data_IF_661169808592
#
_entry.id   IF_661169808592
#
_cell.length_a   1.000
_cell.length_b   1.000
_cell.length_c   1.000
_cell.angle_alpha   90.00
_cell.angle_beta   90.00
_cell.angle_gamma   90.00
#
_symmetry.space_group_name_H-M   'P 1'
#
loop_
_entity.id
_entity.type
_entity.pdbx_description
1 polymer ?
#
# COMPACT_ATOMS: atom_id res chain seq x y z
N UNK A 1 -16.71 -29.83 -21.05
CA UNK A 1 -16.93 -28.95 -21.47
C UNK A 1 -17.71 -28.17 -20.53
N UNK A 2 -17.05 -27.37 -19.40
CA UNK A 2 -18.32 -26.68 -18.70
C UNK A 2 -18.65 -25.12 -19.27
N UNK A 3 -20.35 -24.86 -19.48
CA UNK A 3 -20.54 -23.86 -19.67
C UNK A 3 -19.85 -22.71 -18.58
N UNK A 4 -19.48 -22.01 -19.02
CA UNK A 4 -19.20 -20.46 -18.69
C UNK A 4 -20.42 -19.89 -18.64
N UNK A 5 -20.98 -19.60 -16.71
CA UNK A 5 -22.15 -18.64 -16.48
C UNK A 5 -21.28 -17.56 -15.97
N UNK A 6 -21.82 -16.59 -16.88
CA UNK A 6 -21.17 -15.17 -16.47
C UNK A 6 -22.69 -14.45 -15.71
N UNK A 7 -22.17 -14.42 -14.26
CA UNK A 7 -23.26 -13.57 -13.93
C UNK A 7 -22.77 -12.07 -13.59
N UNK A 8 -23.90 -11.62 -14.07
CA UNK A 8 -23.55 -9.83 -14.58
C UNK A 8 -23.87 -9.61 -12.47
N UNK A 9 -23.38 -9.52 -11.61
CA UNK A 9 -23.61 -8.80 -10.23
C UNK A 9 -23.97 -7.25 -10.40
N UNK A 10 -24.64 -6.60 -10.96
CA UNK A 10 -24.83 -5.07 -11.46
C UNK A 10 -24.78 -4.75 -13.00
N UNK A 11 -25.79 -3.56 -12.65
CA UNK A 11 -25.19 -2.92 -13.95
C UNK A 11 -25.57 -1.46 -14.45
N UNK A 12 -24.72 -0.74 -14.21
CA UNK A 12 -24.27 0.42 -14.22
C UNK A 12 -25.06 0.94 -15.74
N UNK A 13 -26.54 1.76 -15.33
CA UNK A 13 -26.73 2.61 -16.29
C UNK A 13 -25.95 3.88 -16.72
N UNK A 14 -25.12 4.25 -17.66
CA UNK A 14 -24.57 5.75 -17.70
C UNK A 14 -25.49 6.29 -18.44
N UNK A 15 -25.53 7.64 -17.91
CA UNK A 15 -26.51 8.80 -17.86
C UNK A 15 -26.63 9.09 -19.21
N UNK A 16 -28.01 9.55 -19.92
CA UNK A 16 -28.33 9.84 -21.17
C UNK A 16 -27.48 10.68 -22.05
N UNK A 17 -26.76 11.07 -21.00
CA UNK A 17 -25.60 12.23 -21.91
C UNK A 17 -24.03 12.51 -21.56
N UNK A 18 -23.72 11.04 -21.28
CA UNK A 18 -22.17 10.85 -21.08
C UNK A 18 -22.18 11.09 -22.93
N UNK A 19 -21.22 11.72 -23.22
CA UNK A 19 -20.60 12.67 -24.73
C UNK A 19 -19.62 12.04 -25.07
N UNK A 20 -19.33 10.95 -23.89
CA UNK A 20 -17.89 10.28 -24.95
C UNK A 20 -17.94 8.14 -24.13
N UNK A 21 -19.15 8.18 -23.68
CA UNK A 21 -18.76 6.89 -23.49
C UNK A 21 -18.18 5.98 -21.97
N UNK A 22 -17.54 7.20 -21.31
CA UNK A 22 -17.20 7.37 -20.16
C UNK A 22 -17.91 7.69 -18.64
N UNK A 23 -17.43 7.44 -17.54
CA UNK A 23 -18.48 8.24 -16.52
C UNK A 23 -16.61 9.22 -16.17
N UNK A 24 -17.42 10.40 -15.93
CA UNK A 24 -16.53 11.27 -15.48
C UNK A 24 -16.91 11.36 -13.77
N UNK A 25 -15.69 11.41 -13.01
CA UNK A 25 -15.86 11.29 -11.33
C UNK A 25 -14.91 12.28 -10.61
N UNK A 26 -15.29 13.55 -10.14
CA UNK A 26 -14.86 14.63 -9.79
C UNK A 26 -14.03 14.36 -8.64
N UNK A 27 -13.09 14.74 -8.60
CA UNK A 27 -11.79 14.52 -7.85
C UNK A 27 -11.77 15.72 -6.69
N UNK A 28 -11.08 15.77 -5.29
CA UNK A 28 -10.73 16.80 -4.61
C UNK A 28 -9.28 16.55 -4.18
N UNK A 29 -8.41 17.21 -4.96
CA UNK A 29 -7.27 17.13 -5.19
C UNK A 29 -6.72 17.97 -4.06
N UNK A 30 -5.67 17.35 -3.10
CA UNK A 30 -5.42 17.81 -2.15
C UNK A 30 -4.48 19.33 -2.35
N UNK A 31 -4.12 19.79 -1.02
CA UNK A 31 -3.09 21.07 -1.34
C UNK A 31 -2.18 21.18 -1.83
N UNK A 32 -1.38 22.34 -2.48
CA UNK A 32 -0.24 21.88 -3.00
C UNK A 32 0.49 21.96 -1.47
N UNK A 33 1.89 21.87 -1.92
CA UNK A 33 3.28 21.86 -0.85
C UNK A 33 4.37 22.40 -0.86
N UNK A 34 5.23 21.99 0.22
CA UNK A 34 6.44 22.82 0.29
C UNK A 34 7.17 21.72 0.69
N UNK A 35 8.52 21.18 0.30
CA UNK A 35 9.47 20.07 0.75
C UNK A 35 10.17 21.24 1.82
N UNK A 36 11.02 20.28 2.79
CA UNK A 36 11.54 20.88 3.64
C UNK A 36 12.72 21.70 3.06
N UNK A 37 13.31 21.41 1.44
CA UNK A 37 14.10 21.48 0.79
C UNK A 37 13.98 23.31 -0.10
N UNK A 38 12.46 23.41 0.33
CA UNK A 38 11.96 24.55 -1.02
C UNK A 38 11.46 24.54 -1.72
N UNK A 39 11.39 22.77 -2.26
CA UNK A 39 10.51 22.58 -3.71
C UNK A 39 9.14 22.61 -3.43
N UNK A 40 8.27 22.88 -4.44
CA UNK A 40 7.03 22.85 -4.21
C UNK A 40 6.52 22.09 -5.07
N UNK A 41 5.31 21.27 -4.75
CA UNK A 41 4.81 20.09 -5.38
C UNK A 41 3.11 20.46 -4.94
N UNK A 42 2.37 19.56 -6.38
CA UNK A 42 1.28 19.51 -6.14
C UNK A 42 0.79 17.44 -6.49
N UNK A 43 -0.25 17.93 -6.82
CA UNK A 43 -0.85 15.73 -6.28
C UNK A 43 -1.14 15.92 -8.26
N UNK A 44 -1.92 14.34 -8.38
CA UNK A 44 -2.11 13.74 -9.39
C UNK A 44 -2.66 12.34 -9.12
N UNK A 45 -4.07 11.81 -9.35
CA UNK A 45 -4.43 10.83 -8.74
C UNK A 45 -3.59 9.49 -9.38
N UNK A 46 -3.16 8.77 -8.93
CA UNK A 46 -2.60 7.33 -9.09
C UNK A 46 -3.03 6.26 -9.05
N UNK A 47 -2.52 5.26 -8.49
CA UNK A 47 -3.36 3.88 -8.63
C UNK A 47 -4.84 4.38 -7.70
N UNK A 48 -5.86 3.47 -8.01
CA UNK A 48 -6.83 3.27 -7.29
C UNK A 48 -7.61 1.83 -7.38
N UNK A 49 -8.54 1.55 -6.09
CA UNK A 49 -8.55 -0.04 -6.33
C UNK A 49 -10.59 0.44 -5.66
N UNK A 50 -11.16 -0.29 -5.85
CA UNK A 50 -12.47 -0.71 -5.54
C UNK A 50 -12.56 -1.83 -4.62
N UNK A 51 -13.90 -1.45 -3.70
CA UNK A 51 -14.57 -1.98 -3.01
C UNK A 51 -15.86 -1.73 -2.86
N UNK A 52 -16.86 -2.38 -1.91
CA UNK A 52 -17.83 -1.78 -1.81
C UNK A 52 -17.51 -1.85 -0.24
N UNK A 53 -17.38 -0.27 1.00
CA UNK A 53 -17.08 -0.16 1.86
C UNK A 53 -18.09 0.11 3.09
N UNK A 54 -19.59 0.29 2.72
CA UNK A 54 -20.65 0.59 3.26
C UNK A 54 -21.24 -0.58 3.39
N UNK A 55 -21.37 -1.56 2.43
CA UNK A 55 -22.57 -2.53 2.45
C UNK A 55 -23.51 -1.68 1.84
N UNK A 56 -23.85 -1.26 0.66
CA UNK A 56 -25.00 -0.61 0.29
C UNK A 56 -25.41 -1.72 -0.90
N UNK A 57 -24.32 -2.24 -1.17
CA UNK A 57 -23.95 -3.10 -3.16
C UNK A 57 -23.48 -2.17 -4.22
N UNK A 58 -23.14 -1.36 -3.74
CA UNK A 58 -22.20 -0.23 -5.17
C UNK A 58 -20.70 -0.24 -5.00
N UNK A 59 -19.98 -0.19 -5.43
CA UNK A 59 -18.79 0.16 -4.96
C UNK A 59 -18.08 1.39 -5.10
N UNK A 60 -17.50 2.00 -3.81
CA UNK A 60 -16.29 2.92 -3.84
C UNK A 60 -14.86 2.83 -4.71
N UNK A 61 -14.62 4.09 -5.14
CA UNK A 61 -13.29 4.21 -5.42
C UNK A 61 -12.44 4.40 -3.93
N UNK A 62 -11.70 3.65 -3.70
CA UNK A 62 -10.12 4.17 -3.16
C UNK A 62 -9.01 4.42 -3.76
N UNK A 63 -8.86 5.76 -3.89
CA UNK A 63 -7.53 6.69 -5.02
C UNK A 63 -6.49 7.01 -4.00
N UNK A 64 -5.05 6.68 -4.16
CA UNK A 64 -4.25 7.08 -3.99
C UNK A 64 -3.47 8.62 -4.88
N UNK A 65 -2.96 9.49 -3.86
CA UNK A 65 -2.72 10.65 -4.15
C UNK A 65 -1.28 10.63 -4.55
N UNK A 66 -0.66 10.79 -5.60
CA UNK A 66 0.86 10.87 -5.74
C UNK A 66 1.39 12.10 -5.34
N UNK A 67 2.36 12.53 -4.74
CA UNK A 67 3.03 14.26 -5.33
C UNK A 67 3.68 14.31 -6.42
N UNK A 68 3.72 15.69 -7.43
CA UNK A 68 4.64 15.42 -8.42
C UNK A 68 6.00 15.66 -8.37
N UNK A 69 6.20 15.80 -7.06
CA UNK A 69 8.13 14.91 -6.64
C UNK A 69 7.64 14.14 -5.84
N UNK A 70 7.24 12.98 -6.55
CA UNK A 70 7.47 11.25 -6.13
C UNK A 70 8.54 10.62 -6.50
N UNK A 71 9.51 9.67 -5.78
CA UNK A 71 10.56 9.46 -6.51
C UNK A 71 10.67 7.90 -6.56
N UNK A 72 11.44 7.45 -7.36
CA UNK A 72 11.66 6.16 -7.39
C UNK A 72 12.42 5.47 -6.18
N UNK A 73 12.55 4.53 -5.50
CA UNK A 73 13.67 4.13 -4.74
C UNK A 73 14.68 4.40 -4.97
N UNK A 74 15.33 4.42 -6.11
CA UNK A 74 17.05 4.27 -6.67
C UNK A 74 17.33 5.91 -6.15
N UNK A 75 16.29 7.10 -6.21
CA UNK A 75 16.64 8.48 -6.37
C UNK A 75 16.73 8.89 -4.90
N UNK A 76 17.05 10.29 -4.68
CA UNK A 76 17.40 10.88 -3.94
C UNK A 76 16.37 12.05 -3.89
N UNK A 77 16.08 12.71 -2.61
CA UNK A 77 15.12 14.06 -2.58
C UNK A 77 14.12 13.88 -1.79
N UNK A 78 13.20 14.86 -1.13
CA UNK A 78 12.13 14.85 -0.59
C UNK A 78 11.13 14.60 -1.44
N UNK A 79 10.03 13.74 -0.66
CA UNK A 79 8.80 13.82 -1.36
C UNK A 79 7.66 14.47 -0.91
N UNK A 80 6.18 15.19 -1.08
CA UNK A 80 5.52 14.98 -0.25
C UNK A 80 4.77 13.89 -0.24
N UNK A 81 3.70 14.51 0.85
CA UNK A 81 3.11 13.14 1.62
C UNK A 81 2.22 12.19 1.05
N UNK A 82 1.99 11.52 1.00
CA UNK A 82 0.88 10.25 0.38
C UNK A 82 -0.65 10.50 0.93
N UNK A 83 -1.55 11.10 0.29
CA UNK A 83 -3.06 10.77 0.45
C UNK A 83 -4.22 9.42 -0.06
N UNK A 84 -4.66 9.07 0.73
CA UNK A 84 -5.49 7.66 0.31
C UNK A 84 -6.71 8.43 0.82
N UNK A 85 -7.89 8.88 -0.72
CA UNK A 85 -9.54 9.08 -0.32
C UNK A 85 -10.48 7.93 -0.91
N UNK A 86 -11.43 8.02 -0.14
CA UNK A 86 -12.53 7.15 -0.44
C UNK A 86 -13.78 7.78 -1.47
N UNK A 87 -13.95 7.97 -2.69
CA UNK A 87 -14.76 8.67 -3.24
C UNK A 87 -16.07 7.77 -3.47
N UNK A 88 -17.27 7.78 -3.72
CA UNK A 88 -18.60 7.22 -4.68
C UNK A 88 -18.31 7.43 -5.61
N UNK A 89 -19.15 6.86 -6.66
CA UNK A 89 -18.92 6.93 -8.24
C UNK A 89 -19.47 8.13 -8.52
N UNK A 90 -20.48 8.70 -7.86
CA UNK A 90 -21.06 10.35 -8.16
C UNK A 90 -19.51 11.66 -7.81
N UNK A 91 -18.69 11.08 -7.36
CA UNK A 91 -17.68 11.91 -6.61
C UNK A 91 -17.63 12.51 -4.88
N UNK A 92 -18.95 11.81 -3.94
CA UNK A 92 -18.53 12.51 -2.83
C UNK A 92 -17.18 11.70 -2.45
N UNK A 93 -16.67 12.77 -1.58
CA UNK A 93 -15.78 12.43 -0.99
C UNK A 93 -15.91 11.49 0.37
N UNK A 94 -15.79 10.79 0.78
CA UNK A 94 -16.38 10.09 1.82
C UNK A 94 -15.21 10.43 3.26
N UNK A 95 -13.91 10.13 2.52
CA UNK A 95 -13.28 10.28 3.62
C UNK A 95 -11.44 10.48 2.81
N UNK A 96 -10.35 10.81 3.75
CA UNK A 96 -9.40 10.98 3.67
C UNK A 96 -8.28 10.58 4.81
N UNK A 97 -7.44 9.67 4.66
CA UNK A 97 -6.13 9.12 5.17
C UNK A 97 -4.79 10.06 4.41
N UNK A 98 -3.95 10.47 5.22
CA UNK A 98 -2.92 11.18 5.22
C UNK A 98 -1.88 10.18 6.02
N UNK A 99 -1.03 9.48 5.18
CA UNK A 99 0.25 8.53 4.91
C UNK A 99 1.28 9.49 6.22
N UNK A 100 2.02 10.63 6.02
CA UNK A 100 2.18 11.43 6.82
C UNK A 100 3.82 11.33 6.07
N UNK A 101 4.72 12.25 6.80
CA UNK A 101 6.22 12.82 6.26
C UNK A 101 7.03 11.03 6.63
N UNK A 102 6.51 10.07 7.34
CA UNK A 102 7.76 9.18 7.60
C UNK A 102 7.08 8.38 6.49
N UNK A 103 6.16 8.11 5.25
CA UNK A 103 6.08 7.42 4.37
C UNK A 103 6.87 8.21 2.90
N UNK A 104 7.72 7.91 2.46
CA UNK A 104 7.59 8.37 0.92
C UNK A 104 7.09 8.36 -0.25
N UNK A 105 7.20 8.98 -0.94
CA UNK A 105 6.11 9.02 -2.63
C UNK A 105 7.04 8.33 -3.29
N UNK A 106 6.34 7.42 -4.33
CA UNK A 106 6.50 6.72 -5.26
C UNK A 106 6.33 5.49 -5.64
N UNK A 107 6.50 4.91 -6.77
CA UNK A 107 5.96 3.52 -7.73
C UNK A 107 5.85 2.36 -6.66
N UNK A 108 6.99 1.96 -5.66
CA UNK A 108 7.40 1.49 -4.89
C UNK A 108 7.01 1.36 -2.86
N UNK A 109 6.67 2.33 -2.84
CA UNK A 109 6.36 3.04 -1.21
C UNK A 109 5.27 2.26 -0.80
N UNK A 110 3.93 2.58 -1.37
CA UNK A 110 2.17 2.23 -1.04
C UNK A 110 1.70 1.84 -1.71
N UNK A 111 1.91 0.20 -1.09
CA UNK A 111 0.81 -0.98 -1.87
C UNK A 111 -0.25 -0.58 -0.58
N UNK A 112 -2.00 -0.60 -1.02
CA UNK A 112 -2.83 -1.10 -0.51
C UNK A 112 -3.92 -2.22 -0.75
N UNK A 113 -4.85 -2.51 0.18
CA UNK A 113 -5.21 -3.90 -0.27
C UNK A 113 -6.46 -3.41 0.01
N UNK A 114 -7.90 -3.55 -0.89
CA UNK A 114 -9.13 -3.68 -0.59
C UNK A 114 -9.66 -4.73 -0.81
N UNK A 115 -10.51 -4.64 0.34
CA UNK A 115 -11.19 -6.16 0.25
C UNK A 115 -12.12 -7.15 1.82
N UNK A 116 -13.14 -7.07 1.58
CA UNK A 116 -14.23 -7.28 2.73
C UNK A 116 -13.55 -9.18 2.94
N UNK A 117 -12.46 -8.84 4.33
CA UNK A 117 -11.63 -9.54 5.58
C UNK A 117 -11.99 -10.39 6.00
N UNK A 118 -13.42 -9.92 6.42
CA UNK A 118 -13.89 -10.61 7.56
C UNK A 118 -14.93 -11.00 6.93
N UNK A 119 -15.90 -11.02 6.22
CA UNK A 119 -17.12 -11.69 5.45
C UNK A 119 -18.12 -10.86 6.17
N UNK A 120 -18.32 -9.82 6.59
CA UNK A 120 -18.79 -8.92 6.93
C UNK A 120 -19.94 -7.96 6.05
N UNK A 121 -19.55 -8.10 4.52
CA UNK A 121 -20.29 -7.19 3.34
C UNK A 121 -19.43 -6.24 3.19
N UNK A 122 -18.60 -6.12 4.23
CA UNK A 122 -17.84 -4.78 4.19
C UNK A 122 -16.09 -4.34 3.52
N UNK A 123 -15.58 -3.56 3.01
CA UNK A 123 -14.29 -3.79 2.41
C UNK A 123 -13.58 -3.17 3.22
N UNK A 124 -12.48 -3.75 3.58
CA UNK A 124 -11.80 -2.68 4.84
C UNK A 124 -10.42 -2.45 3.88
N UNK A 125 -9.82 -0.86 3.96
CA UNK A 125 -8.44 -0.78 3.43
C UNK A 125 -7.31 -1.17 4.27
N UNK A 126 -6.23 -2.14 3.99
CA UNK A 126 -4.82 -2.58 4.98
C UNK A 126 -3.86 -1.85 3.78
N UNK A 127 -2.96 -1.46 4.58
CA UNK A 127 -1.98 -0.69 4.19
C UNK A 127 -0.67 -0.54 4.76
N UNK A 128 0.56 -0.12 4.88
CA UNK A 128 1.63 0.01 5.51
C UNK A 128 1.38 1.65 6.13
N UNK A 129 1.69 2.10 6.93
CA UNK A 129 1.86 3.22 7.27
C UNK A 129 2.89 3.25 8.70
N UNK A 130 3.32 4.42 9.34
CA UNK A 130 4.17 4.87 9.66
C UNK A 130 3.87 5.69 11.19
N UNK A 131 4.80 6.42 11.35
CA UNK A 131 5.14 7.12 13.24
C UNK A 131 4.46 8.51 12.37
N UNK A 132 3.31 9.40 12.42
CA UNK A 132 2.76 9.66 12.28
C UNK A 132 1.63 10.32 11.05
N UNK A 133 0.89 9.13 10.53
CA UNK A 133 0.56 9.03 10.05
C UNK A 133 -0.99 9.26 10.46
N UNK A 134 -2.18 9.38 9.92
CA UNK A 134 -3.64 10.41 10.27
C UNK A 134 -4.82 9.85 9.74
N UNK A 135 -5.44 8.89 10.30
CA UNK A 135 -6.85 8.71 10.01
C UNK A 135 -7.78 9.43 9.58
N UNK A 136 -9.05 8.97 9.02
CA UNK A 136 -10.05 10.50 8.86
C UNK A 136 -10.46 10.98 9.72
N UNK A 137 -10.37 10.22 11.00
CA UNK A 137 -10.68 11.53 12.51
C UNK A 137 -10.01 12.00 12.99
N UNK A 138 -8.69 12.07 12.23
CA UNK A 138 -7.48 12.36 12.81
C UNK A 138 -6.87 12.04 14.23
N UNK A 139 -6.92 10.54 14.22
CA UNK A 139 -6.15 10.11 14.89
C UNK A 139 -4.90 10.01 14.74
N UNK A 140 -3.55 9.58 15.15
CA UNK A 140 -2.61 9.79 14.94
C UNK A 140 -1.77 8.13 15.15
N UNK A 141 -1.55 7.56 14.14
CA UNK A 141 -0.67 6.18 14.47
C UNK A 141 0.63 6.80 14.98
N UNK A 142 1.29 5.94 16.21
CA UNK A 142 2.50 6.43 16.90
C UNK A 142 2.83 7.49 16.86
N UNK A 143 4.19 8.44 16.88
CA UNK A 143 4.63 9.49 17.21
C UNK A 143 3.98 10.22 16.18
N UNK A 144 3.18 11.35 16.68
CA UNK A 144 3.05 12.35 15.86
C UNK A 144 4.07 13.58 15.46
N UNK A 145 5.23 13.20 16.67
CA UNK A 145 6.37 14.50 16.41
C UNK A 145 7.39 13.63 15.31
N UNK A 146 7.53 12.51 14.91
CA UNK A 146 8.48 11.76 14.25
C UNK A 146 8.68 12.15 13.16
N UNK A 147 10.23 12.10 12.55
CA UNK A 147 10.37 12.75 11.43
C UNK A 147 11.85 11.99 11.53
N UNK A 148 11.57 11.23 10.33
CA UNK A 148 13.02 10.03 9.84
C UNK A 148 13.57 10.67 8.48
N UNK A 149 13.01 11.84 7.96
CA UNK A 149 13.66 12.14 6.88
C UNK A 149 14.96 12.17 6.59
N UNK A 150 15.65 11.80 5.78
CA UNK A 150 17.09 11.91 6.17
C UNK A 150 17.33 13.37 5.99
N UNK A 151 18.08 14.55 6.19
CA UNK A 151 18.38 15.49 5.74
C UNK A 151 19.31 15.58 4.09
N UNK A 152 20.59 14.54 4.41
CA UNK A 152 21.47 14.24 3.41
C UNK A 152 22.89 14.52 3.65
N UNK A 153 23.71 14.04 2.83
CA UNK A 153 25.02 14.66 3.06
C UNK A 153 25.55 14.92 1.77
N UNK A 154 25.53 16.41 0.99
CA UNK A 154 26.87 16.76 -0.07
C UNK A 154 27.87 15.68 -0.56
N UNK A 155 27.79 15.37 -1.27
CA UNK A 155 29.13 14.30 -2.07
C UNK A 155 30.00 15.45 -3.45
N UNK A 156 30.50 15.96 -3.05
CA UNK A 156 31.41 16.48 -4.16
C UNK A 156 32.04 16.19 -5.05
N UNK A 157 31.79 14.57 -5.00
CA UNK A 157 32.69 13.86 -6.21
C UNK A 157 31.32 13.14 -7.08
N UNK A 158 29.88 13.83 -6.93
CA UNK A 158 29.02 13.59 -7.71
C UNK A 158 28.00 14.87 -7.60
N UNK A 159 28.73 15.74 -7.30
CA UNK A 159 27.93 17.16 -6.82
C UNK A 159 26.40 17.02 -6.39
N UNK A 160 26.32 16.17 -5.76
CA UNK A 160 24.91 15.77 -5.28
C UNK A 160 24.70 15.71 -3.73
N UNK A 161 23.48 15.77 -3.12
CA UNK A 161 23.11 15.51 -1.64
C UNK A 161 22.82 14.12 -1.85
N UNK A 162 23.58 13.27 -0.86
CA UNK A 162 22.89 12.12 -1.47
C UNK A 162 21.97 11.53 0.21
N UNK A 163 21.13 10.65 0.21
CA UNK A 163 19.98 10.51 1.03
C UNK A 163 19.45 11.35 1.42
N UNK A 164 19.24 12.43 0.81
CA UNK A 164 18.18 13.35 1.10
C UNK A 164 16.62 12.93 0.82
N UNK A 165 15.62 13.03 1.79
CA UNK A 165 14.29 13.15 1.82
C UNK A 165 14.41 10.97 1.91
N UNK A 166 15.23 10.46 2.05
CA UNK A 166 14.96 8.71 2.66
C UNK A 166 14.75 8.89 3.85
N UNK A 167 13.88 7.72 4.17
CA UNK A 167 13.17 6.63 5.16
C UNK A 167 14.26 5.89 5.53
N UNK A 168 15.35 5.73 6.15
CA UNK A 168 16.00 4.48 6.42
C UNK A 168 16.22 4.16 7.94
N UNK A 169 15.18 4.92 9.14
CA UNK A 169 14.61 4.22 10.29
C UNK A 169 13.33 4.73 10.82
N UNK A 170 12.92 4.31 11.97
CA UNK A 170 11.64 4.46 12.14
C UNK A 170 11.15 3.28 12.42
N UNK A 171 9.93 3.61 13.09
CA UNK A 171 8.92 2.52 13.12
C UNK A 171 7.87 2.48 12.12
N UNK A 172 7.44 1.24 11.86
CA UNK A 172 6.58 1.05 10.72
C UNK A 172 5.44 0.09 11.09
N UNK A 173 4.14 0.20 10.31
CA UNK A 173 3.04 -0.74 11.06
C UNK A 173 2.58 -0.96 10.17
N UNK A 174 1.82 -2.41 10.14
CA UNK A 174 0.77 -2.56 9.09
C UNK A 174 -0.82 -2.37 10.09
N UNK A 175 -1.39 -1.53 9.49
CA UNK A 175 -2.94 -0.93 9.85
C UNK A 175 -4.23 -1.17 8.91
N UNK A 176 -5.36 -1.77 9.02
CA UNK A 176 -6.37 -2.18 9.05
C UNK A 176 -7.33 -0.79 9.02
N UNK A 177 -7.83 -0.59 8.06
CA UNK A 177 -8.97 0.71 8.40
C UNK A 177 -9.78 0.28 7.99
N UNK A 178 -11.29 0.85 8.62
CA UNK A 178 -12.62 0.96 8.20
C UNK A 178 -12.96 1.59 6.60
N UNK A 179 -13.28 0.47 5.82
CA UNK A 179 -13.77 1.24 4.51
C UNK A 179 -14.59 2.22 4.40
N UNK A 180 -15.83 2.10 5.46
CA UNK A 180 -16.38 3.15 5.63
C UNK A 180 -16.34 3.89 5.60
N UNK A 181 -15.56 4.28 6.89
CA UNK A 181 -15.20 4.93 7.40
C UNK A 181 -13.80 5.99 7.63
N UNK A 182 -12.82 5.11 6.99
CA UNK A 182 -10.94 5.70 7.11
C UNK A 182 -10.81 5.42 8.28
N UNK A 183 -11.28 4.81 9.33
CA UNK A 183 -10.43 4.77 10.74
C UNK A 183 -9.64 4.02 11.09
N UNK A 184 -8.45 4.26 11.62
CA UNK A 184 -7.81 2.96 11.99
C UNK A 184 -8.36 1.72 13.22
N UNK A 185 -8.57 1.05 12.67
CA UNK A 185 -9.43 -0.40 13.76
C UNK A 185 -8.49 -0.83 14.30
N UNK A 186 -7.37 -1.64 13.52
CA UNK A 186 -6.31 -2.23 14.50
C UNK A 186 -4.75 -2.12 13.90
N UNK A 187 -3.91 -1.98 14.37
CA UNK A 187 -2.23 -1.66 13.69
C UNK A 187 -1.51 -2.65 14.81
N UNK A 188 -0.73 -2.78 14.00
CA UNK A 188 0.52 -3.92 14.54
C UNK A 188 1.99 -3.47 13.97
N UNK A 189 2.77 -3.52 14.65
CA UNK A 189 4.44 -3.07 13.81
C UNK A 189 4.53 -4.30 12.71
N UNK A 190 5.18 -3.31 11.38
CA UNK A 190 5.62 -4.57 10.44
C UNK A 190 6.04 -5.62 10.37
N UNK A 191 5.88 -6.61 10.29
CA UNK A 191 6.53 -7.58 9.49
C UNK A 191 6.90 -7.67 8.22
N UNK A 192 8.56 -8.09 7.75
CA UNK A 192 9.64 -7.65 8.45
C UNK A 192 9.41 -6.14 9.24
N UNK A 193 10.22 -5.92 10.28
CA UNK A 193 10.50 -4.89 10.51
C UNK A 193 12.10 -4.43 9.08
N UNK A 194 12.22 -3.15 9.18
CA UNK A 194 13.27 -2.43 8.35
C UNK A 194 14.31 -3.08 8.79
N UNK A 195 14.60 -2.90 10.44
CA UNK A 195 16.06 -3.27 10.88
C UNK A 195 17.04 -2.08 9.94
N UNK A 196 18.32 -2.54 10.07
CA UNK A 196 19.54 -2.00 9.30
C UNK A 196 19.49 -2.15 7.76
N UNK A 197 19.04 -1.39 7.24
CA UNK A 197 18.87 -0.97 5.24
C UNK A 197 19.88 -2.23 4.72
N UNK A 198 21.05 -1.77 5.48
CA UNK A 198 22.18 -2.36 4.58
C UNK A 198 22.14 -3.98 4.37
N UNK A 199 21.61 -4.37 5.19
CA UNK A 199 21.42 -5.88 5.54
C UNK A 199 20.39 -6.57 4.27
N UNK A 200 19.94 -5.61 3.70
CA UNK A 200 18.79 -5.77 2.23
C UNK A 200 19.64 -5.57 1.47
N UNK A 201 20.99 -5.51 1.28
CA UNK A 201 21.68 -5.18 0.21
C UNK A 201 22.32 -4.07 -0.29
N UNK A 202 22.10 -2.72 -0.04
CA UNK A 202 22.16 -1.69 0.15
C UNK A 202 21.66 -0.49 1.20
N UNK A 203 22.63 0.23 1.12
CA UNK A 203 22.65 1.11 2.28
C UNK A 203 21.43 2.66 2.06
N UNK A 204 20.83 2.30 0.86
CA UNK A 204 19.81 3.91 0.67
C UNK A 204 18.47 3.22 0.93
N UNK A 205 17.80 1.92 1.06
CA UNK A 205 16.37 1.39 1.23
C UNK A 205 16.04 1.13 -0.28
N UNK A 206 16.97 1.31 -1.19
CA UNK A 206 16.35 0.96 -2.48
C UNK A 206 15.89 -0.74 -2.78
N UNK A 207 16.53 -1.84 -1.51
CA UNK A 207 16.51 -2.56 -1.59
C UNK A 207 15.16 -3.29 -0.47
N UNK A 208 14.96 -2.27 0.73
CA UNK A 208 14.30 -2.29 1.65
C UNK A 208 12.78 -2.13 1.28
N UNK A 209 12.97 -0.75 1.40
CA UNK A 209 11.76 -0.09 0.90
C UNK A 209 10.72 -0.68 -0.63
N UNK A 210 10.97 -1.68 -1.03
CA UNK A 210 10.38 -2.33 -2.10
C UNK A 210 8.91 -3.22 -1.82
N UNK A 211 7.59 -3.16 -1.70
CA UNK A 211 6.82 -3.33 -1.37
C UNK A 211 5.87 -4.21 -2.43
N UNK A 212 5.48 -5.10 -2.07
CA UNK A 212 3.65 -5.75 -2.95
C UNK A 212 3.13 -6.16 -2.08
N UNK A 213 1.82 -6.32 -2.23
CA UNK A 213 0.59 -6.59 -1.72
C UNK A 213 -0.25 -7.52 -2.60
N UNK A 214 -1.31 -8.76 -1.86
CA UNK A 214 -2.08 -9.28 -2.49
C UNK A 214 -3.35 -9.92 -1.40
N UNK A 215 -4.52 -10.25 -1.96
CA UNK A 215 -5.35 -11.06 -0.85
C UNK A 215 -5.55 -12.58 -1.82
N UNK A 216 -5.52 -13.40 -0.41
CA UNK A 216 -5.05 -14.78 -1.02
C UNK A 216 -6.34 -15.57 -0.16
N UNK A 217 -6.63 -16.53 -1.06
CA UNK A 217 -7.36 -18.20 0.13
C UNK A 217 -6.68 -18.76 0.43
N UNK A 218 -5.54 -18.49 1.56
CA UNK A 218 -4.67 -19.25 1.85
C UNK A 218 -5.13 -20.51 2.07
N UNK A 219 -6.75 -20.73 2.36
CA UNK A 219 -7.25 -22.16 3.67
C UNK A 219 -8.49 -22.27 2.62
N UNK A 220 -8.47 -21.57 1.37
CA UNK A 220 -9.57 -21.92 0.77
C UNK A 220 -10.99 -21.22 1.06
N UNK A 221 -10.68 -20.71 2.39
CA UNK A 221 -12.31 -20.03 3.12
C UNK A 221 -12.43 -18.89 3.18
N UNK A 222 -10.87 -18.27 3.92
CA UNK A 222 -10.72 -16.86 4.19
C UNK A 222 -9.65 -16.20 3.45
N UNK A 223 -10.37 -14.85 2.98
CA UNK A 223 -9.02 -14.10 2.90
C UNK A 223 -8.06 -13.83 3.57
N UNK A 224 -7.01 -13.53 3.25
CA UNK A 224 -5.63 -13.39 4.18
C UNK A 224 -5.28 -11.92 3.02
N UNK A 225 -4.61 -11.04 3.72
CA UNK A 225 -3.56 -10.54 3.32
C UNK A 225 -2.54 -10.79 3.44
N UNK A 226 -1.36 -10.11 2.11
CA UNK A 226 -0.01 -10.98 2.19
C UNK A 226 0.50 -9.79 1.77
N UNK A 227 1.50 -9.15 2.52
CA UNK A 227 2.26 -7.79 2.15
C UNK A 227 3.95 -8.53 2.17
N UNK A 228 4.51 -8.11 0.91
CA UNK A 228 5.92 -8.48 0.84
C UNK A 228 6.72 -6.87 0.61
N UNK A 229 8.10 -7.58 1.01
CA UNK A 229 9.26 -6.72 1.39
C UNK A 229 10.73 -6.89 0.80
N UNK A 230 11.61 -6.56 0.26
CA UNK A 230 12.95 -6.63 -0.34
C UNK A 230 12.53 -7.34 -2.11
N UNK A 231 13.74 -7.19 -2.45
CA UNK A 231 13.79 -7.57 -3.94
C UNK A 231 15.40 -8.05 -4.09
N UNK A 232 15.75 -8.49 -5.38
CA UNK A 232 16.98 -8.45 -5.66
C UNK A 232 18.19 -9.70 -4.68
N UNK A 233 17.72 -9.45 -3.73
CA UNK A 233 18.69 -9.85 -2.45
C UNK A 233 17.23 -10.87 -1.30
N UNK A 234 17.54 -10.51 -0.46
CA UNK A 234 16.61 -10.73 0.55
C UNK A 234 15.31 -10.49 0.26
N UNK A 235 14.03 -11.40 0.07
CA UNK A 235 12.77 -11.11 0.00
C UNK A 235 12.04 -11.92 1.08
N UNK A 236 10.83 -11.10 1.46
CA UNK A 236 10.07 -11.60 2.56
C UNK A 236 8.41 -11.70 2.06
N UNK A 237 7.81 -12.45 2.22
CA UNK A 237 6.53 -12.35 2.30
C UNK A 237 5.45 -12.75 3.69
N UNK A 238 4.90 -12.21 4.05
CA UNK A 238 4.36 -11.99 5.55
C UNK A 238 2.54 -12.29 5.44
N UNK A 239 2.22 -13.06 5.85
CA UNK A 239 0.39 -13.62 5.67
C UNK A 239 -0.46 -12.46 6.82
N UNK A 240 -1.45 -12.10 6.58
CA UNK A 240 -2.04 -11.75 8.08
C UNK A 240 -3.79 -12.26 7.36
N UNK A 241 -4.17 -12.50 8.88
CA UNK A 241 -5.71 -13.16 8.78
C UNK A 241 -6.13 -11.49 10.11
N UNK A 242 -7.49 -10.61 9.49
CA UNK A 242 -8.00 -10.01 9.77
C UNK A 242 -9.47 -10.63 10.37
N UNK A 243 -10.17 -10.82 11.45
CA UNK A 243 -11.52 -11.32 11.99
C UNK A 243 -12.33 -10.31 12.47
N UNK A 244 -12.64 -8.82 12.25
CA UNK A 244 -13.27 -7.96 12.48
C UNK A 244 -12.60 -7.16 13.75
N UNK A 245 -11.64 -7.47 14.23
CA UNK A 245 -10.92 -6.81 15.51
C UNK A 245 -9.69 -6.99 15.92
N UNK A 246 -8.89 -7.58 15.05
CA UNK A 246 -7.41 -8.03 15.24
C UNK A 246 -7.09 -8.79 13.99
N UNK A 247 -5.72 -7.97 13.85
CA UNK A 247 -4.75 -8.47 12.49
C UNK A 247 -3.87 -9.30 13.38
N UNK A 248 -3.96 -10.47 12.68
CA UNK A 248 -2.73 -11.46 13.56
C UNK A 248 -1.89 -12.03 12.32
N UNK A 249 -0.72 -12.42 11.92
CA UNK A 249 -0.10 -12.96 11.36
C UNK A 249 -0.07 -14.27 11.54
N UNK A 250 0.02 -14.82 9.73
CA UNK A 250 -0.22 -16.16 9.59
C UNK A 250 0.51 -16.68 9.34
N UNK A 251 1.62 -16.56 8.92
CA UNK A 251 2.81 -17.05 8.34
C UNK A 251 4.14 -15.93 8.18
N UNK A 252 5.34 -16.27 8.43
CA UNK A 252 6.34 -15.37 7.33
C UNK A 252 7.32 -16.26 6.61
N UNK A 253 7.68 -16.05 5.19
CA UNK A 253 8.00 -16.52 4.47
C UNK A 253 9.68 -15.47 4.68
N UNK A 254 10.76 -15.84 4.60
CA UNK A 254 11.71 -14.72 4.72
C UNK A 254 12.96 -15.89 3.91
N UNK A 255 13.35 -15.66 3.20
CA UNK A 255 15.15 -15.92 2.17
C UNK A 255 16.06 -16.31 3.17
N UNK A 256 16.02 -14.94 4.24
CA UNK A 256 17.27 -15.36 5.02
C UNK A 256 17.11 -16.57 5.93
N UNK A 257 15.98 -16.98 6.26
CA UNK A 257 15.61 -18.18 7.18
C UNK A 257 16.69 -19.30 6.59
N UNK A 258 16.92 -20.35 7.57
CA UNK A 258 18.32 -21.45 7.31
C UNK A 258 17.43 -22.38 6.23
N UNK A 259 17.90 -22.76 5.27
CA UNK A 259 17.34 -23.92 4.01
C UNK A 259 16.02 -22.71 3.06
N UNK A 260 16.37 -21.67 3.26
CA UNK A 260 15.36 -20.88 2.17
C UNK A 260 16.27 -19.97 1.50
N UNK A 261 17.94 -20.03 1.38
CA UNK A 261 18.50 -19.11 0.81
C UNK A 261 18.75 -19.05 -0.83
N UNK A 262 18.44 -20.20 -0.83
CA UNK A 262 18.29 -20.06 -2.71
C UNK A 262 17.32 -19.33 -3.21
N UNK A 263 16.28 -19.14 -2.16
CA UNK A 263 15.17 -17.99 -2.44
C UNK A 263 15.62 -16.67 -2.73
N UNK A 264 16.75 -16.26 -2.31
CA UNK A 264 16.83 -15.03 -2.12
C UNK A 264 17.64 -14.24 -3.48
N UNK A 265 17.40 -12.97 -3.71
CA UNK A 265 17.16 -12.39 -5.69
C UNK A 265 16.15 -13.24 -6.02
N UNK A 266 15.09 -13.76 -5.56
CA UNK A 266 14.17 -13.97 -6.18
C UNK A 266 12.47 -13.18 -6.47
N UNK A 267 13.11 -12.23 -5.28
CA UNK A 267 11.95 -11.19 -5.74
C UNK A 267 11.69 -10.67 -6.77
N UNK A 268 10.70 -10.23 -7.43
CA UNK A 268 10.51 -9.49 -8.40
C UNK A 268 9.77 -8.73 -7.96
N UNK A 269 8.89 -7.85 -9.55
CA UNK A 269 8.44 -6.19 -9.29
C UNK A 269 6.66 -6.66 -10.10
N UNK A 270 6.32 -7.90 -9.18
CA UNK A 270 5.36 -8.71 -9.57
C UNK A 270 4.51 -9.79 -8.34
N UNK A 271 3.25 -9.95 -8.39
CA UNK A 271 2.91 -10.69 -7.66
C UNK A 271 1.94 -11.03 -8.51
N UNK A 272 1.57 -12.48 -8.10
CA UNK A 272 0.20 -12.73 -8.72
C UNK A 272 -0.41 -14.28 -7.56
N UNK A 273 -1.49 -14.47 -7.44
CA UNK A 273 -2.30 -15.34 -6.65
C UNK A 273 -3.14 -15.97 -7.72
N UNK A 274 -3.51 -17.79 -7.39
CA UNK A 274 -4.55 -17.85 -7.90
C UNK A 274 -4.07 -19.70 -7.20
N UNK A 275 -5.39 -20.30 -6.97
CA UNK A 275 -5.26 -21.79 -7.10
C UNK A 275 -4.38 -22.39 -7.97
N UNK A 276 -3.25 -22.50 -8.12
CA UNK A 276 -2.58 -23.56 -9.49
C UNK A 276 -2.13 -25.04 -9.37
N UNK A 277 -2.43 -25.83 -8.51
CA UNK A 277 -2.47 -26.92 -8.14
C UNK A 277 -3.97 -27.87 -8.09
N UNK A 278 -4.52 -27.01 -7.92
CA UNK A 278 -6.30 -27.45 -8.13
C UNK A 278 -6.82 -28.34 -6.48
N UNK A 279 -5.99 -27.98 -5.31
CA UNK A 279 -6.26 -27.94 -3.93
C UNK A 279 -7.14 -27.28 -2.96
N UNK A 280 -7.83 -26.42 -3.92
CA UNK A 280 -8.83 -25.03 -3.01
C UNK A 280 -8.11 -23.89 -2.61
N UNK A 281 -6.75 -24.03 -2.57
CA UNK A 281 -6.24 -22.72 -1.56
C UNK A 281 -5.38 -22.07 -2.69
N UNK A 282 -4.92 -20.76 -2.42
CA UNK A 282 -4.54 -20.20 -3.35
C UNK A 282 -3.16 -20.17 -3.55
N UNK A 283 -2.30 -20.11 -4.08
CA UNK A 283 -0.92 -20.18 -3.90
C UNK A 283 -0.51 -18.90 -4.40
N UNK A 284 0.76 -18.28 -3.67
CA UNK A 284 1.28 -17.02 -4.36
C UNK A 284 2.56 -17.29 -5.08
N UNK A 285 2.37 -16.75 -6.45
CA UNK A 285 3.08 -16.41 -7.49
C UNK A 285 4.27 -15.22 -7.51
N UNK A 286 5.32 -15.25 -6.56
CA UNK A 286 6.00 -14.17 -6.76
C UNK A 286 7.93 -14.95 -7.33
N UNK A 287 8.54 -14.26 -8.09
CA UNK A 287 9.80 -14.81 -8.44
C UNK A 287 9.67 -13.68 -10.01
N UNK A 288 11.11 -14.40 -10.50
CA UNK A 288 11.48 -13.10 -11.63
C UNK A 288 11.75 -14.51 -12.34
#
# INVERSE_FOLDING_TARGET
KGKETHHIDGTYTLPENAPLGYLEIPLQKPADGITPAGDTYTYSPNDASIGDVDGDGEYEIILKWDPSNSHDNAHEGYTGEVYIDCYRMNGEQLWRINLGKNIRAGAHYTQFMVYDLDGDGKAEVVMRTADGTIDSKGKVIGDANADYREEGTFDPSRNQIMKQGRILKGKEYLTVFSGDTGEALHTIDYIPARGNVADWGDAKGNRSDRFLACVAYLDGVHPSVVMCRGYYTRTVLAAFDWNGKELKNRWVFDSNHPGCEQYAGQGNHNLRVGDVDGDGCDEIIYGS
#
